data_IF_485538039920
#
_entry.id   IF_485538039920
#
_cell.length_a   1.000
_cell.length_b   1.000
_cell.length_c   1.000
_cell.angle_alpha   90.00
_cell.angle_beta   90.00
_cell.angle_gamma   90.00
#
_symmetry.space_group_name_H-M   'P 1'
#
loop_
_entity.id
_entity.type
_entity.pdbx_description
1 polymer ?
#
# COMPACT_ATOMS: atom_id res chain seq x y z
N UNK A 1 -9.33 -40.27 -22.40
CA UNK A 1 -10.33 -38.87 -22.12
C UNK A 1 -9.93 -38.36 -21.08
N UNK A 2 -8.48 -37.88 -20.45
CA UNK A 2 -8.29 -37.31 -19.06
C UNK A 2 -7.73 -36.10 -19.19
N UNK A 3 -8.50 -34.75 -19.20
CA UNK A 3 -7.49 -33.50 -19.53
C UNK A 3 -6.96 -32.87 -17.92
N UNK A 4 -5.85 -32.85 -18.06
CA UNK A 4 -5.09 -32.36 -16.71
C UNK A 4 -5.24 -30.87 -16.87
N UNK A 5 -5.98 -30.83 -15.74
CA UNK A 5 -6.41 -29.04 -15.88
C UNK A 5 -5.43 -27.97 -15.79
N UNK A 6 -4.17 -27.54 -15.92
CA UNK A 6 -3.27 -26.70 -16.05
C UNK A 6 -3.78 -25.44 -15.06
N UNK A 7 -4.10 -25.51 -14.09
CA UNK A 7 -4.68 -23.82 -13.61
C UNK A 7 -2.97 -23.50 -12.88
N UNK A 8 -2.29 -23.20 -13.92
CA UNK A 8 -1.33 -22.02 -13.30
C UNK A 8 -1.97 -20.60 -12.41
N UNK A 9 -2.07 -21.02 -11.00
CA UNK A 9 -2.67 -20.26 -9.96
C UNK A 9 -1.15 -19.51 -10.31
N UNK A 10 -1.08 -18.22 -10.99
CA UNK A 10 -0.10 -17.64 -11.11
C UNK A 10 -0.26 -16.32 -9.94
N UNK A 11 0.24 -16.89 -8.55
CA UNK A 11 0.58 -16.30 -7.70
C UNK A 11 1.25 -14.79 -7.79
N UNK A 12 -0.26 -13.78 -7.92
CA UNK A 12 0.16 -12.54 -8.32
C UNK A 12 1.26 -11.69 -7.09
N UNK A 13 1.72 -12.53 -5.97
CA UNK A 13 2.67 -12.07 -4.94
C UNK A 13 3.90 -12.68 -5.53
N UNK A 14 4.61 -12.76 -6.91
CA UNK A 14 5.42 -13.07 -7.23
C UNK A 14 6.76 -11.60 -7.29
N UNK A 15 6.87 -10.83 -6.01
CA UNK A 15 7.75 -10.25 -5.65
C UNK A 15 9.31 -9.79 -7.29
N UNK A 16 8.38 -9.29 -7.99
CA UNK A 16 9.87 -8.83 -8.75
C UNK A 16 11.21 -8.81 -7.52
N UNK A 17 12.37 -9.59 -8.32
CA UNK A 17 13.52 -8.98 -7.49
C UNK A 17 14.00 -7.59 -8.00
N UNK A 18 13.68 -7.35 -8.63
CA UNK A 18 13.49 -5.32 -8.55
C UNK A 18 12.80 -4.62 -8.32
N UNK A 19 11.40 -5.21 -7.57
CA UNK A 19 10.53 -4.27 -7.07
C UNK A 19 10.80 -3.57 -5.95
N UNK A 20 11.72 -3.58 -4.90
CA UNK A 20 12.30 -2.64 -4.19
C UNK A 20 13.00 -1.08 -5.07
N UNK A 21 13.87 -1.89 -6.05
CA UNK A 21 14.53 -0.92 -7.14
C UNK A 21 13.57 0.30 -7.75
N UNK A 22 12.69 -0.52 -8.37
CA UNK A 22 11.68 0.26 -9.01
C UNK A 22 10.72 1.20 -7.69
N UNK A 23 10.65 0.65 -6.89
CA UNK A 23 10.34 1.78 -5.84
C UNK A 23 11.04 2.81 -5.64
N UNK A 24 12.05 3.13 -5.25
CA UNK A 24 13.12 3.49 -4.96
C UNK A 24 13.06 4.50 -6.25
N UNK A 25 13.38 4.23 -7.51
CA UNK A 25 13.18 5.13 -8.28
C UNK A 25 12.03 5.98 -8.87
N UNK A 26 10.77 5.45 -8.67
CA UNK A 26 9.52 6.02 -8.90
C UNK A 26 9.43 7.33 -7.35
N UNK A 27 10.08 6.68 -6.35
CA UNK A 27 9.87 7.95 -5.45
C UNK A 27 11.17 8.83 -5.69
N UNK A 28 11.81 8.78 -5.89
CA UNK A 28 13.26 9.55 -6.65
C UNK A 28 12.50 10.30 -7.77
N UNK A 29 11.92 9.94 -8.74
CA UNK A 29 10.96 10.65 -9.61
C UNK A 29 10.27 11.40 -9.85
N UNK A 30 9.48 11.54 -8.68
CA UNK A 30 7.93 11.81 -8.53
C UNK A 30 8.59 13.37 -7.78
N UNK A 31 7.38 14.58 -8.43
CA UNK A 31 7.09 15.55 -7.86
C UNK A 31 6.39 14.84 -6.71
N UNK A 32 6.82 16.00 -5.26
CA UNK A 32 6.17 16.18 -4.32
C UNK A 32 4.52 16.23 -4.03
N UNK A 33 3.78 16.90 -4.96
CA UNK A 33 2.77 16.84 -5.26
C UNK A 33 1.79 15.23 -5.92
N UNK A 34 2.88 14.28 -6.48
CA UNK A 34 2.65 13.09 -7.22
C UNK A 34 2.80 12.13 -5.98
N UNK A 35 3.74 12.42 -5.18
CA UNK A 35 4.05 11.56 -3.96
C UNK A 35 3.06 11.88 -2.63
N UNK A 36 2.36 13.19 -2.88
CA UNK A 36 1.74 13.08 -1.84
C UNK A 36 0.38 12.76 -2.03
N UNK A 37 -0.21 12.87 -3.58
CA UNK A 37 -1.30 12.38 -4.21
C UNK A 37 -1.16 10.55 -4.49
N UNK A 38 -0.46 10.27 -4.23
CA UNK A 38 -0.01 8.72 -4.46
C UNK A 38 -0.51 8.23 -2.49
N UNK A 39 0.44 9.02 -2.04
CA UNK A 39 -0.10 8.67 -0.46
C UNK A 39 -1.72 8.55 0.36
N UNK A 40 -2.03 9.54 -0.48
CA UNK A 40 -3.48 10.41 0.07
C UNK A 40 -4.41 9.11 -0.65
N UNK A 41 -4.33 8.73 -1.79
CA UNK A 41 -5.24 8.25 -2.92
C UNK A 41 -4.70 6.53 -1.88
N UNK A 42 -3.82 6.08 -1.91
CA UNK A 42 -3.74 4.80 -1.03
C UNK A 42 -4.39 4.65 0.38
N UNK A 43 -3.90 5.81 1.11
CA UNK A 43 -4.77 5.56 2.50
C UNK A 43 -6.03 5.87 2.34
N UNK A 44 -6.86 6.85 1.39
CA UNK A 44 -8.52 6.72 1.09
C UNK A 44 -8.71 5.36 0.90
N UNK A 45 -8.26 4.77 0.16
CA UNK A 45 -8.53 3.57 -0.64
C UNK A 45 -8.52 2.29 0.36
N UNK A 46 -7.70 2.32 0.92
CA UNK A 46 -7.01 1.02 2.14
C UNK A 46 -8.19 1.64 3.73
N UNK A 47 -8.76 2.88 4.16
CA UNK A 47 -9.52 3.00 4.97
C UNK A 47 -11.03 3.64 4.75
N UNK A 48 -11.25 4.11 3.56
CA UNK A 48 -12.41 4.64 3.36
C UNK A 48 -13.74 4.38 4.04
N UNK A 49 -13.78 2.84 3.80
CA UNK A 49 -14.99 2.13 4.71
C UNK A 49 -15.03 2.66 6.01
N UNK A 50 -14.00 2.47 6.80
CA UNK A 50 -13.88 3.14 8.33
C UNK A 50 -14.28 4.76 8.58
N UNK A 51 -13.87 5.37 7.33
CA UNK A 51 -13.70 6.57 7.33
C UNK A 51 -15.16 7.29 6.95
N UNK A 52 -16.32 6.12 6.40
CA UNK A 52 -17.64 6.73 6.00
C UNK A 52 -18.38 6.38 7.27
N UNK A 53 -17.92 5.27 8.15
CA UNK A 53 -18.67 5.03 9.01
C UNK A 53 -18.36 5.78 10.02
N UNK A 54 -17.44 6.17 10.44
CA UNK A 54 -17.11 6.92 12.18
C UNK A 54 -15.39 7.71 11.59
N UNK A 55 -16.00 9.01 11.31
CA UNK A 55 -14.96 9.66 10.69
C UNK A 55 -14.00 10.46 12.40
N UNK A 56 -14.12 10.85 13.36
CA UNK A 56 -14.10 10.73 14.41
C UNK A 56 -13.30 9.71 14.87
N UNK A 57 -13.57 8.18 14.83
CA UNK A 57 -12.93 7.08 15.69
C UNK A 57 -11.60 6.82 14.44
N UNK A 58 -11.92 7.46 13.14
CA UNK A 58 -10.64 7.22 11.88
C UNK A 58 -9.98 8.00 12.91
N UNK A 59 -10.10 9.40 13.20
CA UNK A 59 -9.41 10.23 13.58
C UNK A 59 -8.05 9.62 14.77
N UNK A 60 -9.11 9.34 15.92
CA UNK A 60 -8.60 8.72 17.02
C UNK A 60 -7.38 7.95 16.65
N UNK A 61 -7.99 6.88 15.90
CA UNK A 61 -7.00 5.50 15.24
C UNK A 61 -6.09 6.28 14.79
N UNK A 62 -6.05 6.84 13.42
CA UNK A 62 -4.64 8.04 12.99
C UNK A 62 -4.13 8.63 13.76
N UNK A 63 -4.28 9.30 15.01
CA UNK A 63 -3.85 9.84 15.72
C UNK A 63 -2.79 8.91 16.45
N UNK A 64 -3.38 7.87 17.34
CA UNK A 64 -2.86 6.94 17.56
C UNK A 64 -1.95 5.96 16.65
N UNK A 65 -2.02 6.17 15.24
CA UNK A 65 -0.82 5.27 14.75
C UNK A 65 0.46 6.76 14.30
N UNK A 66 0.01 7.45 14.67
CA UNK A 66 0.97 8.88 14.13
C UNK A 66 1.85 8.60 15.72
N UNK A 67 1.68 8.62 16.88
CA UNK A 67 1.69 9.28 18.21
C UNK A 67 3.38 8.46 18.51
N UNK A 68 4.31 8.09 17.68
CA UNK A 68 5.71 7.28 17.86
C UNK A 68 6.14 6.88 16.93
N UNK A 69 7.02 6.70 16.59
CA UNK A 69 8.17 6.72 14.55
C UNK A 69 7.48 4.93 14.88
N UNK A 70 7.07 3.94 15.89
CA UNK A 70 7.37 2.62 15.41
C UNK A 70 5.65 2.43 15.11
N UNK A 71 5.08 3.69 16.06
CA UNK A 71 3.51 3.80 15.54
C UNK A 71 3.20 3.94 14.29
N UNK A 72 4.05 4.57 13.95
CA UNK A 72 3.28 5.18 12.27
C UNK A 72 4.49 4.37 11.34
N UNK A 73 5.50 3.42 11.43
CA UNK A 73 6.09 2.32 11.04
C UNK A 73 5.22 1.16 10.33
N UNK A 74 4.44 1.10 11.67
CA UNK A 74 3.59 -0.47 11.40
C UNK A 74 1.90 0.23 10.55
N UNK A 75 1.61 1.75 11.01
CA UNK A 75 0.77 1.99 10.39
C UNK A 75 0.48 2.80 9.01
N UNK A 76 1.57 2.94 8.74
CA UNK A 76 1.74 3.08 6.92
C UNK A 76 2.32 1.96 6.06
N UNK A 77 2.41 0.53 6.74
CA UNK A 77 3.17 -0.61 6.18
C UNK A 77 2.10 -0.46 4.89
N UNK A 78 0.84 -0.21 4.73
CA UNK A 78 -0.05 -0.24 3.27
C UNK A 78 1.02 0.29 2.19
N UNK A 79 1.05 1.77 2.50
CA UNK A 79 2.36 2.35 1.76
C UNK A 79 3.33 1.58 1.39
N UNK A 80 3.97 0.67 2.18
CA UNK A 80 4.90 0.04 1.19
C UNK A 80 5.00 -1.01 0.71
N UNK A 81 3.71 -2.00 1.05
CA UNK A 81 3.39 -3.07 0.20
C UNK A 81 2.52 -2.43 -0.86
N UNK A 82 2.02 -1.19 -1.17
CA UNK A 82 1.38 -0.88 -2.56
C UNK A 82 2.82 -0.64 -3.56
N UNK A 83 3.85 0.13 -2.75
CA UNK A 83 4.87 0.51 -3.25
C UNK A 83 5.94 -0.80 -4.14
N UNK A 84 5.54 -1.98 -3.33
CA UNK A 84 6.43 -3.24 -3.95
C UNK A 84 5.91 -3.53 -5.11
N UNK A 85 4.09 -3.39 -5.21
CA UNK A 85 3.33 -3.87 -6.51
C UNK A 85 4.08 -3.10 -7.88
N UNK A 86 4.73 -2.75 -7.93
CA UNK A 86 5.32 -2.02 -9.69
C UNK A 86 5.73 -2.67 -10.25
N UNK A 87 4.87 -3.05 -11.50
CA UNK A 87 4.45 -3.18 -12.52
C UNK A 87 6.20 -3.60 -13.43
#
# INVERSE_FOLDING_TARGET
MSSINNRSHVNHLSYNANAPKKAIYRIQSQTNAERSKFIIDTFVSFFEDGIRDNPKAFHTRFCKMTATPFSFYRGSAVLFYQELKVD
#
